data_IF_744951587863
#
_entry.id   IF_744951587863
#
_cell.length_a   1.000
_cell.length_b   1.000
_cell.length_c   1.000
_cell.angle_alpha   90.00
_cell.angle_beta   90.00
_cell.angle_gamma   90.00
#
_symmetry.space_group_name_H-M   'P 1'
#
loop_
_entity.id
_entity.type
_entity.pdbx_description
1 polymer ?
#
# COMPACT_ATOMS: atom_id res chain seq x y z
N UNK A 1 -1.26 1.18 2.38
CA UNK A 1 -1.36 -0.29 1.54
C UNK A 1 0.20 -1.11 1.68
N UNK A 2 0.82 -1.54 2.58
CA UNK A 2 2.25 -2.05 2.70
C UNK A 2 2.14 -3.14 3.04
N UNK A 3 1.39 -3.61 3.23
CA UNK A 3 0.63 -5.06 4.00
C UNK A 3 -0.68 -5.59 3.47
N UNK A 4 -1.12 -6.30 5.08
CA UNK A 4 -2.86 -6.45 4.85
C UNK A 4 -3.49 -5.00 4.76
N UNK A 5 -4.25 -4.62 3.51
CA UNK A 5 -4.75 -3.35 3.98
C UNK A 5 -6.57 -4.15 4.75
N UNK A 6 -6.71 -3.08 4.87
CA UNK A 6 -7.80 -3.15 5.75
C UNK A 6 -8.71 -1.65 5.93
N UNK A 7 -9.95 -1.94 6.42
CA UNK A 7 -10.44 -0.25 7.18
C UNK A 7 -11.21 -1.07 8.80
N UNK A 8 -10.64 -0.12 9.81
CA UNK A 8 -11.23 0.05 11.30
C UNK A 8 -11.59 1.15 12.14
N UNK A 9 -12.92 1.59 10.84
CA UNK A 9 -13.68 2.44 10.99
C UNK A 9 -14.92 2.19 10.88
N UNK A 10 -15.75 3.07 11.69
CA UNK A 10 -17.30 3.53 11.13
C UNK A 10 -17.66 3.89 9.93
N UNK A 11 -17.82 2.91 9.01
CA UNK A 11 -18.52 3.64 7.83
C UNK A 11 -19.38 4.47 7.56
N UNK A 12 -20.58 3.96 8.45
CA UNK A 12 -22.01 4.97 8.57
C UNK A 12 -21.84 6.57 8.48
N UNK A 13 -20.35 6.56 9.53
CA UNK A 13 -20.11 8.32 9.37
C UNK A 13 -19.18 8.98 8.05
N UNK A 14 -18.90 8.13 7.18
CA UNK A 14 -17.92 9.02 6.19
C UNK A 14 -19.14 9.57 5.41
N UNK A 15 -18.73 10.76 4.95
CA UNK A 15 -19.14 11.53 3.85
C UNK A 15 -18.85 10.39 2.70
N UNK A 16 -19.71 11.14 1.59
CA UNK A 16 -19.72 10.90 0.07
C UNK A 16 -18.52 10.38 -0.60
N UNK A 17 -17.55 11.94 -0.14
CA UNK A 17 -16.49 11.77 -0.79
C UNK A 17 -15.41 11.27 -0.34
N UNK A 18 -15.26 10.79 1.35
CA UNK A 18 -14.57 9.43 1.75
C UNK A 18 -15.05 8.47 1.38
N UNK A 19 -16.30 7.94 1.05
CA UNK A 19 -16.78 6.52 0.94
C UNK A 19 -15.98 6.57 -0.75
N UNK A 20 -15.93 7.38 -1.81
CA UNK A 20 -15.19 7.52 -2.89
C UNK A 20 -14.20 7.39 -3.16
N UNK A 21 -13.15 8.00 -1.87
CA UNK A 21 -11.79 7.38 -1.74
C UNK A 21 -11.39 6.17 -1.76
N UNK A 22 -12.52 5.36 -0.20
CA UNK A 22 -11.79 4.38 0.12
C UNK A 22 -12.53 3.19 -1.23
N UNK A 23 -13.16 3.66 -2.46
CA UNK A 23 -13.76 2.68 -3.06
C UNK A 23 -12.78 2.77 -3.89
N UNK A 24 -11.57 3.49 -4.46
CA UNK A 24 -10.91 4.00 -5.10
C UNK A 24 -9.28 3.17 -4.52
N UNK A 25 -8.94 3.17 -3.11
CA UNK A 25 -8.19 2.43 -2.20
C UNK A 25 -8.39 1.12 -2.72
N UNK A 26 -9.35 0.54 -2.06
CA UNK A 26 -9.89 -0.94 -2.59
C UNK A 26 -9.95 -1.38 -3.86
N UNK A 27 -9.62 -0.35 -5.16
CA UNK A 27 -9.50 -1.08 -6.08
C UNK A 27 -8.42 -0.91 -7.00
N UNK A 28 -7.44 -0.48 -5.86
CA UNK A 28 -5.93 -0.17 -6.51
C UNK A 28 -5.35 -1.15 -5.41
N UNK A 29 -5.58 -1.56 -4.09
CA UNK A 29 -4.94 -2.37 -3.35
C UNK A 29 -5.21 -3.80 -4.50
N UNK A 30 -6.62 -4.29 -4.70
CA UNK A 30 -6.74 -5.40 -5.30
C UNK A 30 -6.00 -5.68 -6.48
N UNK A 31 -5.27 -4.68 -7.31
CA UNK A 31 -5.01 -4.31 -8.16
C UNK A 31 -3.08 -4.91 -8.27
N UNK A 32 -2.89 -4.60 -6.80
CA UNK A 32 -1.35 -4.57 -6.20
C UNK A 32 -0.98 -5.37 -5.41
N UNK A 33 -2.33 -6.19 -5.01
CA UNK A 33 -2.05 -7.15 -3.39
C UNK A 33 -1.23 -8.03 -3.99
N UNK A 34 -1.05 -8.98 -4.75
CA UNK A 34 -0.55 -10.04 -4.85
C UNK A 34 1.30 -9.51 -4.84
N UNK A 35 1.97 -8.62 -5.53
CA UNK A 35 2.76 -7.95 -5.51
C UNK A 35 3.18 -7.57 -3.57
N UNK A 36 2.52 -6.77 -3.05
CA UNK A 36 2.49 -6.02 -1.64
C UNK A 36 2.37 -7.50 -0.93
N UNK A 37 1.50 -8.55 -1.08
CA UNK A 37 1.59 -10.00 -0.53
C UNK A 37 2.72 -10.88 0.02
N UNK A 38 3.26 -11.05 -1.53
CA UNK A 38 3.95 -12.24 -1.72
C UNK A 38 5.52 -11.61 -2.54
N UNK A 39 5.79 -10.62 -2.87
CA UNK A 39 6.49 -9.64 -3.37
C UNK A 39 8.12 -9.61 -2.58
N UNK A 40 9.01 -9.35 -3.60
CA UNK A 40 10.25 -9.38 -2.58
C UNK A 40 10.14 -7.97 -2.00
N UNK A 41 10.26 -8.05 -0.37
CA UNK A 41 10.47 -6.77 0.06
C UNK A 41 12.17 -5.96 0.41
N UNK A 42 12.04 -4.70 0.26
CA UNK A 42 13.44 -4.00 0.14
C UNK A 42 12.80 -2.76 1.39
N UNK A 43 13.88 -2.78 2.13
CA UNK A 43 14.25 -1.08 2.47
C UNK A 43 14.66 -0.40 1.92
N UNK A 44 14.62 0.90 2.17
CA UNK A 44 15.27 2.11 0.98
C UNK A 44 15.45 2.88 1.88
N UNK A 45 14.79 3.40 2.97
CA UNK A 45 15.34 4.49 3.73
C UNK A 45 14.77 4.01 4.98
N UNK A 46 15.77 4.52 5.60
CA UNK A 46 15.67 4.10 7.74
C UNK A 46 14.91 5.21 8.46
N UNK A 47 13.26 5.31 8.65
CA UNK A 47 13.04 6.40 9.24
C UNK A 47 13.54 6.53 10.85
N UNK A 48 14.96 5.90 11.22
CA UNK A 48 14.77 5.68 12.38
C UNK A 48 16.34 6.94 12.47
N UNK A 49 16.72 7.04 11.04
CA UNK A 49 18.06 8.07 10.70
C UNK A 49 17.70 9.09 9.99
N UNK A 50 16.29 9.17 9.23
CA UNK A 50 16.03 10.12 8.59
C UNK A 50 14.37 10.57 8.45
N UNK A 51 14.25 11.28 7.65
CA UNK A 51 12.98 12.12 8.16
C UNK A 51 11.89 11.28 7.41
N UNK A 52 12.47 10.39 6.37
CA UNK A 52 11.70 9.42 5.28
C UNK A 52 11.45 7.88 5.72
N UNK A 53 10.24 7.45 5.63
CA UNK A 53 10.83 5.91 5.12
C UNK A 53 10.37 5.53 3.75
N UNK A 54 11.07 4.55 2.94
CA UNK A 54 11.07 4.72 1.80
C UNK A 54 11.36 2.84 1.64
N UNK A 55 10.13 2.28 0.84
CA UNK A 55 10.50 0.33 0.81
C UNK A 55 10.16 0.36 -0.72
N UNK A 56 10.34 -0.91 -0.69
CA UNK A 56 9.50 -1.71 -2.38
C UNK A 56 9.00 -2.75 -2.32
N UNK A 57 8.34 -3.38 -3.43
CA UNK A 57 7.94 -4.56 -3.23
C UNK A 57 8.28 -5.11 -4.81
N UNK A 58 8.91 -6.24 -4.91
CA UNK A 58 9.62 -6.76 -6.65
C UNK A 58 8.94 -8.07 -6.47
N UNK A 59 8.17 -8.37 -8.10
CA UNK A 59 7.91 -9.38 -8.64
C UNK A 59 9.24 -10.42 -8.67
N UNK A 60 8.94 -11.90 -8.46
CA UNK A 60 9.94 -13.07 -8.90
C UNK A 60 10.48 -12.61 -10.21
N UNK A 61 10.02 -12.35 -11.17
CA UNK A 61 10.09 -12.15 -12.71
C UNK A 61 11.20 -11.10 -12.92
N UNK A 62 10.92 -9.80 -11.37
CA UNK A 62 11.27 -8.55 -11.45
C UNK A 62 11.00 -7.99 -12.93
N UNK A 63 10.14 -7.81 -13.30
CA UNK A 63 9.13 -7.81 -14.64
C UNK A 63 8.19 -6.04 -13.88
N UNK A 64 7.85 -6.49 -12.45
CA UNK A 64 7.11 -5.38 -12.14
C UNK A 64 7.74 -4.98 -10.43
N UNK A 65 7.31 -3.40 -10.27
CA UNK A 65 7.94 -3.12 -9.00
C UNK A 65 6.73 -2.00 -8.36
N UNK A 66 6.68 -1.91 -6.97
CA UNK A 66 6.00 -1.39 -6.45
C UNK A 66 6.88 -0.27 -5.13
N UNK A 67 6.87 0.99 -5.53
CA UNK A 67 7.71 1.84 -4.53
C UNK A 67 6.68 2.80 -3.48
N UNK A 68 7.26 2.53 -2.23
CA UNK A 68 6.51 3.39 -1.42
C UNK A 68 7.22 4.80 -0.99
N UNK A 69 6.99 6.15 -0.69
CA UNK A 69 8.45 6.97 -0.50
C UNK A 69 7.55 7.90 0.60
#
# INVERSE_FOLDING_TARGET
MSGVFGYELDLTQMTLQEKDDVKKQVAFYKEIRKLVQFGEFYRLKNPLNSNQAAWMFVSSERDEVLVFT
#
